data_IF_744859267164
#
_entry.id   IF_744859267164
#
_cell.length_a   1.000
_cell.length_b   1.000
_cell.length_c   1.000
_cell.angle_alpha   90.00
_cell.angle_beta   90.00
_cell.angle_gamma   90.00
#
_symmetry.space_group_name_H-M   'P 1'
#
loop_
_entity.id
_entity.type
_entity.pdbx_description
1 polymer ?
#
# COMPACT_ATOMS: atom_id res chain seq x y z
N UNK A 1 -26.02 -33.02 13.46
CA UNK A 1 -24.47 -33.07 13.11
C UNK A 1 -24.17 -32.22 11.75
N UNK A 2 -24.42 -33.14 10.69
CA UNK A 2 -24.43 -31.69 9.21
C UNK A 2 -24.77 -30.93 9.05
N UNK A 3 -26.20 -30.51 9.71
CA UNK A 3 -26.08 -28.82 10.30
C UNK A 3 -25.16 -27.80 10.62
N UNK A 4 -24.95 -28.56 11.84
CA UNK A 4 -23.81 -27.54 12.69
C UNK A 4 -22.35 -27.39 12.28
N UNK A 5 -21.94 -28.25 11.07
CA UNK A 5 -20.80 -28.18 10.11
C UNK A 5 -20.97 -27.05 9.40
N UNK A 6 -22.05 -27.37 8.61
CA UNK A 6 -22.78 -26.00 7.65
C UNK A 6 -22.69 -24.27 8.26
N UNK A 7 -23.15 -24.44 9.27
CA UNK A 7 -23.32 -22.87 10.58
C UNK A 7 -21.56 -22.85 10.45
N UNK A 8 -21.24 -23.78 11.62
CA UNK A 8 -19.74 -23.57 11.48
C UNK A 8 -18.86 -22.87 10.40
N UNK A 9 -18.97 -23.61 9.44
CA UNK A 9 -18.37 -23.41 8.15
C UNK A 9 -18.68 -22.01 7.48
N UNK A 10 -19.90 -21.37 7.26
CA UNK A 10 -20.41 -20.16 6.84
C UNK A 10 -19.71 -19.18 8.09
N UNK A 11 -19.92 -19.10 9.34
CA UNK A 11 -19.42 -18.59 10.30
C UNK A 11 -17.98 -18.14 9.99
N UNK A 12 -17.31 -19.32 9.89
CA UNK A 12 -15.53 -19.15 9.84
C UNK A 12 -15.34 -18.23 8.23
N UNK A 13 -16.27 -18.61 7.49
CA UNK A 13 -15.88 -17.95 5.80
C UNK A 13 -16.56 -16.88 6.60
N UNK A 14 -17.37 -16.51 7.03
CA UNK A 14 -17.93 -14.74 7.43
C UNK A 14 -16.88 -14.32 8.13
N UNK A 15 -16.17 -14.69 9.24
CA UNK A 15 -14.98 -14.19 9.77
C UNK A 15 -13.65 -13.72 8.95
N UNK A 16 -13.79 -14.74 8.64
CA UNK A 16 -12.53 -14.80 7.72
C UNK A 16 -12.74 -13.78 6.62
N UNK A 17 -13.78 -13.34 6.20
CA UNK A 17 -13.75 -12.19 4.86
C UNK A 17 -14.26 -11.38 5.47
N UNK A 18 -14.35 -10.52 6.88
CA UNK A 18 -14.18 -9.49 7.73
C UNK A 18 -12.97 -9.09 7.70
N UNK A 19 -12.08 -9.81 8.47
CA UNK A 19 -10.95 -9.59 8.54
C UNK A 19 -10.22 -9.70 7.28
N UNK A 20 -10.04 -9.87 6.38
CA UNK A 20 -9.76 -9.45 5.01
C UNK A 20 -9.75 -8.20 4.72
N UNK A 21 -10.85 -7.58 5.14
CA UNK A 21 -12.09 -5.90 4.16
C UNK A 21 -11.12 -5.29 5.52
N UNK A 22 -10.78 -5.85 6.62
CA UNK A 22 -10.52 -4.25 8.00
C UNK A 22 -8.75 -4.71 7.72
N UNK A 23 -7.91 -5.57 7.10
CA UNK A 23 -6.35 -5.78 6.55
C UNK A 23 -5.77 -4.59 6.29
N UNK A 24 -6.54 -4.17 5.00
CA UNK A 24 -6.17 -3.70 3.97
C UNK A 24 -7.11 -1.89 3.62
N UNK A 25 -6.86 -0.90 4.18
CA UNK A 25 -7.47 0.37 3.78
C UNK A 25 -6.36 1.32 2.73
N UNK A 26 -5.84 0.83 1.38
CA UNK A 26 -5.99 1.69 0.65
C UNK A 26 -6.38 3.31 0.23
N UNK A 27 -5.32 4.09 0.19
CA UNK A 27 -6.07 5.60 0.01
C UNK A 27 -5.64 5.95 -0.84
N UNK A 28 -6.60 6.13 -2.18
CA UNK A 28 -6.14 6.62 -3.30
C UNK A 28 -5.37 8.19 -3.93
N UNK A 29 -5.82 9.09 -3.05
CA UNK A 29 -5.69 10.41 -2.76
C UNK A 29 -4.34 10.47 -2.64
N UNK A 30 -3.71 11.52 -3.42
CA UNK A 30 -2.29 12.10 -3.00
C UNK A 30 -2.22 13.51 -2.10
N UNK A 31 -2.48 13.62 -1.32
CA UNK A 31 -2.37 15.19 -0.23
C UNK A 31 -1.09 15.47 -0.14
N UNK A 32 0.07 14.92 -0.29
CA UNK A 32 1.14 15.55 -0.68
C UNK A 32 2.57 14.89 -1.11
N UNK A 33 3.32 15.98 -1.95
CA UNK A 33 4.74 15.45 -2.64
C UNK A 33 6.02 15.47 -1.65
N UNK A 34 6.83 15.03 -2.41
CA UNK A 34 8.19 15.39 -2.08
C UNK A 34 8.33 17.21 -2.67
N UNK A 35 7.81 17.58 -3.11
CA UNK A 35 8.05 18.51 -3.47
C UNK A 35 7.64 20.47 -2.08
N UNK A 36 6.78 19.51 -1.29
CA UNK A 36 5.67 20.19 -0.11
C UNK A 36 7.15 20.51 0.71
N UNK A 37 8.66 19.41 1.23
CA UNK A 37 9.46 19.78 1.81
C UNK A 37 10.40 19.94 0.71
N UNK A 38 10.11 20.17 -0.09
CA UNK A 38 11.45 21.15 -0.75
C UNK A 38 12.53 19.59 -1.46
N UNK A 39 11.68 18.67 -1.80
CA UNK A 39 12.84 17.65 -2.83
C UNK A 39 12.75 17.79 -4.13
N UNK A 40 13.33 18.10 -4.74
CA UNK A 40 13.36 17.63 -5.99
C UNK A 40 12.99 16.40 -6.60
N UNK A 41 11.77 15.74 -7.66
CA UNK A 41 11.43 14.70 -7.45
C UNK A 41 10.73 14.05 -8.64
N UNK A 42 10.55 12.93 -9.39
CA UNK A 42 10.41 12.62 -10.49
C UNK A 42 9.46 11.59 -10.31
N UNK A 43 7.92 11.73 -10.79
CA UNK A 43 6.73 10.87 -10.59
C UNK A 43 7.21 9.44 -11.59
N UNK A 44 7.40 8.05 -11.12
CA UNK A 44 7.50 7.02 -11.71
C UNK A 44 6.09 5.83 -11.68
N UNK A 45 5.91 5.39 -12.93
CA UNK A 45 5.15 4.64 -12.96
C UNK A 45 6.57 3.01 -13.06
N UNK A 46 6.20 1.97 -12.36
CA UNK A 46 6.84 0.71 -12.88
C UNK A 46 6.04 -0.45 -12.66
N UNK A 47 6.38 -1.32 -13.35
CA UNK A 47 5.70 -2.67 -13.70
C UNK A 47 6.26 -3.84 -13.13
N UNK A 48 5.92 -4.26 -11.98
CA UNK A 48 6.39 -5.17 -11.71
C UNK A 48 6.67 -6.61 -11.95
N UNK A 49 7.18 -7.55 -11.99
CA UNK A 49 7.12 -9.22 -12.36
C UNK A 49 6.04 -9.93 -12.62
N UNK A 50 5.18 -9.35 -11.84
CA UNK A 50 3.63 -9.99 -12.09
C UNK A 50 2.50 -8.70 -12.19
N UNK A 51 2.94 -8.27 -13.35
CA UNK A 51 2.31 -7.04 -14.13
C UNK A 51 1.54 -5.73 -13.36
N UNK A 52 1.75 -5.84 -12.16
CA UNK A 52 1.06 -4.72 -10.95
C UNK A 52 1.86 -3.79 -11.68
N UNK A 53 1.24 -2.64 -12.01
CA UNK A 53 1.85 -0.86 -11.92
C UNK A 53 1.85 -0.49 -10.80
N UNK A 54 2.97 -0.14 -10.27
CA UNK A 54 3.22 0.43 -9.27
C UNK A 54 3.43 1.96 -9.14
N UNK A 55 2.87 3.19 -8.83
CA UNK A 55 3.08 4.58 -8.48
C UNK A 55 4.35 4.86 -7.29
N UNK A 56 5.02 5.01 -7.94
CA UNK A 56 6.38 6.23 -6.87
C UNK A 56 6.59 7.31 -7.37
N UNK A 57 7.48 7.53 -6.03
CA UNK A 57 8.21 8.85 -6.39
C UNK A 57 10.09 8.20 -6.53
N UNK A 58 10.83 9.09 -7.65
CA UNK A 58 12.41 9.06 -7.42
C UNK A 58 12.79 10.16 -6.83
N UNK A 59 13.31 10.61 -5.88
CA UNK A 59 14.40 11.81 -5.30
C UNK A 59 15.93 11.60 -5.73
N UNK A 60 15.99 12.08 -6.80
CA UNK A 60 17.56 12.19 -7.13
C UNK A 60 18.62 12.56 -6.37
N UNK A 61 19.68 11.91 -6.13
CA UNK A 61 20.70 12.21 -5.04
C UNK A 61 21.77 11.76 -5.55
N UNK A 62 22.85 12.62 -5.38
CA UNK A 62 24.24 12.19 -5.97
C UNK A 62 25.52 11.16 -5.18
N UNK A 63 24.47 10.61 -4.41
CA UNK A 63 25.52 9.26 -3.77
C UNK A 63 25.18 8.09 -4.95
N UNK A 64 25.76 6.78 -5.12
CA UNK A 64 25.94 5.38 -5.06
C UNK A 64 24.80 4.61 -4.82
N UNK A 65 24.61 5.12 -3.54
CA UNK A 65 23.44 3.63 -3.11
C UNK A 65 22.14 4.86 -3.16
N UNK A 66 21.05 3.84 -3.59
CA UNK A 66 19.51 4.20 -3.84
C UNK A 66 19.02 3.35 -2.39
N UNK A 67 18.01 4.23 -1.78
CA UNK A 67 17.54 3.38 -0.36
C UNK A 67 15.80 3.32 -0.97
N UNK A 68 15.42 1.83 -0.97
CA UNK A 68 14.00 1.85 -1.01
C UNK A 68 13.40 1.70 0.13
N UNK A 69 12.45 3.09 -0.09
CA UNK A 69 11.15 2.92 0.77
C UNK A 69 10.09 2.47 0.45
N UNK A 70 9.36 1.50 1.31
CA UNK A 70 7.90 1.54 1.48
C UNK A 70 6.99 1.84 2.51
N UNK A 71 5.51 2.97 1.57
CA UNK A 71 4.78 3.34 2.92
C UNK A 71 4.63 2.03 3.66
N UNK A 72 3.63 1.77 5.08
CA UNK A 72 3.34 1.07 5.37
C UNK A 72 1.77 0.77 5.05
N UNK A 73 1.01 -0.02 5.63
CA UNK A 73 -0.49 -0.35 5.70
C UNK A 73 -1.21 1.11 5.90
N UNK A 74 -2.66 1.31 5.77
CA UNK A 74 -3.74 2.56 5.89
C UNK A 74 -3.38 3.53 5.56
N UNK A 75 -3.41 4.26 4.19
CA UNK A 75 -2.87 5.64 3.40
C UNK A 75 -2.16 4.79 1.66
N UNK A 76 -0.98 5.61 1.63
CA UNK A 76 -0.35 5.82 0.45
C UNK A 76 0.92 6.60 0.86
N UNK A 77 1.95 6.45 -0.40
CA UNK A 77 3.38 7.65 -0.17
C UNK A 77 3.03 8.36 0.23
N UNK A 78 1.89 9.40 0.02
CA UNK A 78 1.89 10.85 0.16
C UNK A 78 1.73 11.13 1.77
N UNK A 79 0.91 10.43 2.44
CA UNK A 79 1.34 10.55 3.97
C UNK A 79 2.55 9.95 5.12
N UNK A 80 3.20 10.27 3.98
CA UNK A 80 4.69 9.48 4.51
C UNK A 80 5.52 10.96 4.12
N UNK A 81 5.61 12.11 3.51
CA UNK A 81 6.68 12.78 2.75
C UNK A 81 7.02 13.04 4.19
N UNK A 82 7.03 13.45 5.30
CA UNK A 82 7.55 14.04 6.63
C UNK A 82 8.20 13.32 7.43
N UNK A 83 8.01 12.04 7.31
CA UNK A 83 8.87 10.87 7.95
C UNK A 83 10.42 11.10 7.42
#
# INVERSE_FOLDING_TARGET
MAGAFLIIGLLVRQMSFIDQQMIYFPDGELIATPADVGLEYEDVNLTASDDVQLHGWFVPGEGRLTFLWFHGNAGNISHRVDN
#
